data_IF_222238758274
#
_entry.id   IF_222238758274
#
_cell.length_a   1.000
_cell.length_b   1.000
_cell.length_c   1.000
_cell.angle_alpha   90.00
_cell.angle_beta   90.00
_cell.angle_gamma   90.00
#
_symmetry.space_group_name_H-M   'P 1'
#
loop_
_entity.id
_entity.type
_entity.pdbx_description
1 polymer ?
#
# COMPACT_ATOMS: atom_id res chain seq x y z
N UNK A 1 -7.06 -30.38 5.15
CA UNK A 1 -5.86 -29.56 4.27
C UNK A 1 -5.89 -28.33 4.06
N UNK A 2 -4.78 -27.68 4.88
CA UNK A 2 -4.83 -26.07 4.70
C UNK A 2 -4.42 -25.60 3.64
N UNK A 3 -3.64 -26.42 3.02
CA UNK A 3 -2.59 -26.02 1.58
C UNK A 3 -3.59 -26.51 0.62
N UNK A 4 -4.30 -25.60 -0.05
CA UNK A 4 -5.17 -25.89 -1.14
C UNK A 4 -5.09 -25.14 -2.26
N UNK A 5 -5.34 -25.04 -3.18
CA UNK A 5 -5.24 -23.99 -4.25
C UNK A 5 -5.74 -22.93 -4.12
N UNK A 6 -7.23 -22.76 -3.12
CA UNK A 6 -7.46 -21.37 -2.83
C UNK A 6 -6.33 -20.49 -1.92
N UNK A 7 -6.14 -21.43 -0.90
CA UNK A 7 -4.68 -21.02 -0.11
C UNK A 7 -3.71 -20.34 -1.52
N UNK A 8 -3.24 -21.23 -1.65
CA UNK A 8 -1.91 -20.29 -2.99
C UNK A 8 -2.55 -19.05 -3.58
N UNK A 9 -3.62 -19.19 -4.48
CA UNK A 9 -4.38 -17.84 -4.93
C UNK A 9 -4.69 -16.66 -3.56
N UNK A 10 -4.58 -16.81 -2.49
CA UNK A 10 -4.68 -15.64 -1.54
C UNK A 10 -3.38 -15.53 -1.63
N UNK A 11 -2.28 -16.12 -1.32
CA UNK A 11 -1.24 -15.71 -0.61
C UNK A 11 -0.56 -15.27 -1.70
N UNK A 12 -0.82 -16.03 -2.93
CA UNK A 12 0.02 -14.73 -4.30
C UNK A 12 -0.92 -13.63 -4.65
N UNK A 13 -1.98 -13.70 -4.53
CA UNK A 13 -2.64 -12.44 -4.67
C UNK A 13 -2.31 -11.31 -3.50
N UNK A 14 -2.49 -11.15 -2.43
CA UNK A 14 -1.64 -10.53 -1.31
C UNK A 14 -0.35 -10.38 -1.31
N UNK A 15 0.55 -11.33 -1.46
CA UNK A 15 2.03 -10.69 -1.80
C UNK A 15 2.20 -9.96 -3.02
N UNK A 16 1.32 -9.85 -3.92
CA UNK A 16 1.61 -8.56 -5.36
C UNK A 16 1.18 -7.38 -4.41
N UNK A 17 0.30 -7.00 -3.61
CA UNK A 17 0.01 -5.95 -2.90
C UNK A 17 0.63 -5.73 -2.05
N UNK A 18 0.76 -6.61 -0.98
CA UNK A 18 1.72 -6.27 -0.15
C UNK A 18 3.29 -5.81 -0.75
N UNK A 19 3.61 -6.45 -2.11
CA UNK A 19 5.01 -5.95 -2.69
C UNK A 19 5.04 -4.55 -2.76
N UNK A 20 3.83 -4.11 -3.73
CA UNK A 20 3.22 -2.93 -4.30
C UNK A 20 3.33 -1.67 -3.44
N UNK A 21 2.93 -1.72 -2.51
CA UNK A 21 2.82 -1.34 -0.95
C UNK A 21 3.90 -0.63 -0.53
N UNK A 22 4.60 -2.06 0.02
CA UNK A 22 5.82 -2.13 0.28
C UNK A 22 6.99 -1.33 -0.14
N UNK A 23 6.93 -1.17 -1.86
CA UNK A 23 7.67 -0.18 -2.31
C UNK A 23 7.99 0.49 -1.87
N UNK A 24 6.51 1.62 -2.34
CA UNK A 24 5.89 2.76 -1.85
C UNK A 24 6.46 3.02 -0.60
N UNK A 25 6.23 1.94 0.44
CA UNK A 25 6.77 2.66 1.72
C UNK A 25 8.53 2.54 1.70
N UNK A 26 8.91 1.64 1.40
CA UNK A 26 10.63 1.85 0.88
C UNK A 26 10.74 2.73 0.64
N UNK A 27 10.49 3.78 -0.51
CA UNK A 27 10.94 4.81 -0.64
C UNK A 27 10.93 5.73 0.26
N UNK A 28 9.87 6.13 0.81
CA UNK A 28 9.66 6.73 2.43
C UNK A 28 10.80 6.76 3.25
N UNK A 29 10.93 4.93 3.86
CA UNK A 29 11.87 4.83 4.50
C UNK A 29 13.20 5.28 4.56
N UNK A 30 13.86 5.08 2.81
CA UNK A 30 14.56 5.63 2.42
C UNK A 30 14.42 7.14 2.09
N UNK A 31 13.72 7.87 2.52
CA UNK A 31 13.74 9.14 2.73
C UNK A 31 14.20 9.58 3.97
N UNK A 32 14.04 8.78 5.04
CA UNK A 32 14.04 9.31 6.43
C UNK A 32 12.71 9.24 6.98
N UNK A 33 11.49 9.23 6.32
CA UNK A 33 10.40 9.01 6.56
C UNK A 33 9.48 7.89 6.58
N UNK A 34 8.38 7.77 7.72
CA UNK A 34 7.53 6.37 7.48
C UNK A 34 6.18 6.80 6.70
N UNK A 35 5.62 6.25 6.23
CA UNK A 35 3.99 6.80 5.39
C UNK A 35 3.47 5.72 6.09
N UNK A 36 2.53 5.72 7.53
CA UNK A 36 1.43 5.35 8.04
C UNK A 36 0.09 5.72 7.31
N UNK A 37 -0.15 6.23 6.33
CA UNK A 37 -1.03 6.28 5.44
C UNK A 37 -2.01 5.43 4.47
N UNK A 38 -1.07 4.24 4.14
CA UNK A 38 -0.98 3.61 2.99
C UNK A 38 -2.53 2.84 3.32
N UNK A 39 -3.38 2.52 4.33
CA UNK A 39 -4.48 2.14 4.61
C UNK A 39 -5.43 2.75 3.47
N UNK A 40 -6.05 3.89 4.07
CA UNK A 40 -6.35 5.03 3.56
C UNK A 40 -6.02 5.58 1.75
N UNK A 41 -4.77 5.39 1.28
CA UNK A 41 -4.28 5.54 0.25
C UNK A 41 -4.60 4.24 -0.92
N UNK A 42 -4.67 3.20 -0.44
CA UNK A 42 -4.88 1.65 -0.69
C UNK A 42 -6.58 1.74 -1.24
N UNK A 43 -7.19 2.68 0.07
CA UNK A 43 -8.85 2.83 0.22
C UNK A 43 -9.30 3.43 -0.99
N UNK A 44 -8.66 4.56 -1.08
CA UNK A 44 -8.83 5.25 -1.93
C UNK A 44 -8.49 5.11 -3.53
N UNK A 45 -7.58 4.63 -3.48
CA UNK A 45 -6.94 3.86 -5.63
C UNK A 45 -8.41 3.02 -5.33
N UNK A 46 -8.52 1.58 -4.68
CA UNK A 46 -9.51 0.78 -4.91
C UNK A 46 -10.71 1.58 -5.31
N UNK A 47 -11.37 2.24 -4.11
CA UNK A 47 -12.66 3.03 -4.25
C UNK A 47 -12.52 3.72 -5.75
N UNK A 48 -11.89 4.44 -6.13
CA UNK A 48 -11.34 5.17 -7.67
C UNK A 48 -11.60 4.22 -8.56
N UNK A 49 -10.82 3.21 -8.96
CA UNK A 49 -10.74 2.32 -9.65
C UNK A 49 -12.12 1.79 -9.37
N UNK A 50 -12.49 1.37 -8.52
CA UNK A 50 -14.18 0.97 -9.12
C UNK A 50 -15.22 1.66 -9.59
N UNK A 51 -15.39 2.85 -8.94
CA UNK A 51 -16.23 3.95 -9.63
C UNK A 51 -15.83 3.94 -10.79
N UNK A 52 -14.23 4.45 -11.62
CA UNK A 52 -14.26 4.69 -13.21
C UNK A 52 -14.43 3.36 -14.07
N UNK A 53 -14.16 2.69 -13.45
CA UNK A 53 -14.51 1.20 -14.23
C UNK A 53 -15.64 0.90 -14.52
N UNK A 54 -16.45 1.32 -13.53
CA UNK A 54 -18.06 0.82 -13.22
C UNK A 54 -18.86 2.24 -14.37
N UNK A 55 -18.25 3.33 -14.35
CA UNK A 55 -18.59 4.52 -15.66
C UNK A 55 -18.24 4.23 -16.87
N UNK A 56 -16.89 4.05 -16.62
CA UNK A 56 -16.31 3.21 -18.49
C UNK A 56 -16.37 1.73 -19.14
N UNK A 57 -17.95 1.34 -18.77
CA UNK A 57 -18.26 -0.05 -19.22
C UNK A 57 -18.14 0.05 -20.65
N UNK A 58 -18.30 0.63 -21.53
CA UNK A 58 -18.28 1.11 -22.69
C UNK A 58 -17.05 1.11 -23.14
N UNK A 59 -16.08 1.11 -22.20
CA UNK A 59 -14.31 1.10 -23.30
C UNK A 59 -13.88 0.09 -23.22
N UNK A 60 -12.69 0.08 -24.02
CA UNK A 60 -12.03 -1.17 -24.20
C UNK A 60 -11.14 -1.48 -22.97
N UNK A 61 -11.12 -2.65 -22.57
CA UNK A 61 -10.57 -3.17 -21.58
C UNK A 61 -8.34 -2.26 -21.82
N UNK A 62 -7.92 -2.34 -22.90
CA UNK A 62 -6.78 -1.70 -23.06
C UNK A 62 -6.68 -0.53 -22.76
N UNK A 63 -7.56 0.18 -22.85
CA UNK A 63 -7.55 2.25 -22.35
C UNK A 63 -8.16 2.16 -20.85
N UNK A 64 -9.08 1.66 -20.52
CA UNK A 64 -10.32 1.46 -19.34
C UNK A 64 -8.93 1.17 -18.22
N UNK A 65 -8.18 0.43 -18.57
CA UNK A 65 -7.09 -0.41 -16.94
C UNK A 65 -6.17 0.89 -16.98
N UNK A 66 -5.12 1.22 -17.77
CA UNK A 66 -3.73 1.64 -17.76
C UNK A 66 -4.92 3.28 -17.04
N UNK A 67 -6.22 3.79 -17.53
CA UNK A 67 -6.50 4.84 -17.42
C UNK A 67 -6.90 5.03 -15.72
N UNK A 68 -7.57 3.73 -15.21
CA UNK A 68 -7.88 3.59 -13.77
C UNK A 68 -6.67 3.20 -12.93
N UNK A 69 -5.35 2.70 -13.31
CA UNK A 69 -4.44 2.62 -12.40
C UNK A 69 -4.30 3.93 -12.27
N UNK A 70 -3.84 5.01 -13.57
CA UNK A 70 -3.57 6.67 -12.92
C UNK A 70 -4.23 7.27 -12.28
N UNK A 71 -5.72 7.11 -12.21
CA UNK A 71 -6.32 7.59 -11.34
C UNK A 71 -6.58 7.09 -10.04
N UNK A 72 -6.12 5.66 -9.88
CA UNK A 72 -6.04 5.37 -8.55
C UNK A 72 -4.70 5.96 -7.80
N UNK A 73 -3.83 6.04 -8.73
CA UNK A 73 -2.28 6.40 -8.36
C UNK A 73 -2.57 8.05 -7.99
N UNK A 74 -3.26 8.50 -8.50
CA UNK A 74 -2.91 9.88 -8.25
C UNK A 74 -4.11 10.21 -7.10
N UNK A 75 -5.35 9.25 -7.16
CA UNK A 75 -6.26 9.19 -5.80
C UNK A 75 -5.17 9.25 -4.20
N UNK A 76 -4.26 7.98 -4.33
CA UNK A 76 -3.49 8.08 -3.39
C UNK A 76 -2.13 8.83 -3.35
N UNK A 77 -1.72 8.90 -4.35
CA UNK A 77 -0.84 10.43 -4.15
C UNK A 77 -1.48 12.02 -3.71
N UNK A 78 -2.32 12.28 -3.75
CA UNK A 78 -3.10 13.80 -2.94
C UNK A 78 -3.38 13.55 -2.11
N UNK A 79 -3.51 12.33 -1.33
CA UNK A 79 -3.58 11.78 0.03
C UNK A 79 -2.23 12.00 0.57
N UNK A 80 -1.72 11.44 -0.12
CA UNK A 80 0.25 11.49 0.62
C UNK A 80 0.29 12.78 0.24
N UNK A 81 0.04 13.61 -0.59
CA UNK A 81 1.10 15.04 -0.32
C UNK A 81 0.25 15.78 0.24
N UNK A 82 -1.04 15.77 0.68
CA UNK A 82 -1.56 16.50 1.90
C UNK A 82 -0.71 17.11 3.14
N UNK A 83 0.25 15.08 3.56
CA UNK A 83 0.75 14.91 4.66
C UNK A 83 2.26 15.85 4.57
N UNK A 84 2.79 15.34 3.19
CA UNK A 84 3.94 16.01 2.83
C UNK A 84 3.71 17.60 2.99
N UNK A 85 2.54 18.39 2.44
CA UNK A 85 2.37 19.85 2.49
C UNK A 85 2.39 20.05 4.29
N UNK A 86 1.68 19.08 5.10
CA UNK A 86 1.71 19.33 6.66
C UNK A 86 3.18 19.46 7.12
N UNK A 87 3.69 18.50 6.73
CA UNK A 87 5.47 18.45 7.22
C UNK A 87 6.05 19.63 6.91
N UNK A 88 6.22 20.06 4.97
CA UNK A 88 6.87 20.71 5.11
C UNK A 88 6.00 22.44 5.75
N UNK A 89 5.17 22.57 5.77
CA UNK A 89 4.27 24.38 5.91
C UNK A 89 4.46 24.28 7.16
N UNK A 90 3.54 23.30 8.50
CA UNK A 90 3.61 23.39 9.23
C UNK A 90 4.43 22.93 10.32
N UNK A 91 5.43 22.14 10.04
CA UNK A 91 6.20 21.47 10.68
C UNK A 91 5.63 20.12 11.46
N UNK A 92 4.10 19.35 11.07
CA UNK A 92 3.84 18.34 11.72
C UNK A 92 4.35 17.21 11.17
N UNK A 93 5.12 16.29 11.90
CA UNK A 93 5.32 15.10 11.80
C UNK A 93 4.44 14.20 10.46
N UNK A 94 5.24 13.45 9.51
CA UNK A 94 4.69 12.88 8.20
C UNK A 94 3.85 11.52 8.49
N UNK A 95 4.04 10.70 9.36
CA UNK A 95 4.12 9.46 10.01
C UNK A 95 2.82 9.81 10.49
N UNK A 96 2.68 11.03 11.41
CA UNK A 96 1.18 11.58 12.26
C UNK A 96 0.54 12.15 11.74
N UNK A 97 0.61 12.46 10.19
CA UNK A 97 -0.07 13.40 9.81
C UNK A 97 -0.78 12.44 8.53
N UNK A 98 -0.42 11.40 8.22
CA UNK A 98 -0.64 10.11 7.46
C UNK A 98 -1.30 9.43 8.03
N UNK A 99 -1.50 9.14 8.91
CA UNK A 99 -2.16 8.07 9.89
C UNK A 99 -3.31 8.68 10.04
N UNK A 100 -3.38 10.13 10.68
CA UNK A 100 -4.60 11.07 10.94
C UNK A 100 -5.41 10.99 9.58
N UNK A 101 -4.80 11.03 8.41
CA UNK A 101 -5.70 11.73 7.33
C UNK A 101 -6.27 9.97 6.72
N UNK A 102 -5.49 9.41 7.12
CA UNK A 102 -6.01 7.42 6.34
C UNK A 102 -7.01 7.13 7.26
N UNK A 103 -6.95 7.47 8.14
CA UNK A 103 -8.16 6.96 9.49
C UNK A 103 -9.12 7.85 9.58
N UNK A 104 -9.52 8.76 9.01
CA UNK A 104 -10.54 10.13 8.78
C UNK A 104 -10.89 9.31 7.46
N UNK A 105 -10.24 8.87 6.58
CA UNK A 105 -10.99 8.86 5.05
C UNK A 105 -11.38 7.74 5.66
N UNK A 106 -11.31 6.93 5.91
CA UNK A 106 -11.58 4.85 5.93
C UNK A 106 -13.39 5.31 5.89
N UNK A 107 -13.87 5.70 7.69
CA UNK A 107 -15.45 6.07 7.67
C UNK A 107 -15.81 6.86 6.28
N UNK A 108 -15.20 7.80 6.09
CA UNK A 108 -15.86 8.33 4.74
C UNK A 108 -16.07 7.96 3.78
N UNK A 109 -15.15 6.77 3.02
CA UNK A 109 -15.64 5.87 2.00
C UNK A 109 -15.96 4.91 2.22
N UNK A 110 -16.68 4.39 3.10
CA UNK A 110 -17.58 3.49 4.30
C UNK A 110 -18.66 4.53 4.03
N UNK A 111 -19.24 5.72 4.45
CA UNK A 111 -20.66 6.05 4.19
C UNK A 111 -20.74 6.33 2.97
N UNK A 112 -19.55 6.73 2.13
CA UNK A 112 -20.08 6.91 0.35
C UNK A 112 -20.62 5.60 0.26
N UNK A 113 -19.90 4.48 0.01
CA UNK A 113 -20.24 2.94 -0.03
C UNK A 113 -21.19 2.58 -0.06
N UNK A 114 -21.82 3.01 1.54
CA UNK A 114 -22.83 2.44 2.17
C UNK A 114 -24.43 3.02 1.63
N UNK A 115 -23.72 4.74 1.33
CA UNK A 115 -24.69 5.40 0.60
C UNK A 115 -24.87 5.23 -0.68
N UNK A 116 -24.63 6.64 -1.48
CA UNK A 116 -25.09 7.03 -3.04
C UNK A 116 -24.40 6.16 -4.07
N UNK A 117 -23.10 5.01 -3.61
CA UNK A 117 -22.47 4.40 -4.52
C UNK A 117 -22.50 2.72 -3.77
N UNK A 118 -23.67 2.16 -2.97
CA UNK A 118 -23.89 1.11 -2.88
C UNK A 118 -24.47 0.30 -3.80
N UNK A 119 -23.90 -1.10 -4.23
CA UNK A 119 -24.63 -1.89 -5.30
C UNK A 119 -26.46 -2.05 -4.32
N UNK A 120 -27.06 -2.03 -5.78
CA UNK A 120 -28.35 -2.47 -4.89
C UNK A 120 -28.61 -4.28 -5.46
N UNK A 121 -27.96 -4.90 -5.90
CA UNK A 121 -27.41 -6.48 -5.73
C UNK A 121 -27.39 -6.83 -4.66
N UNK A 122 -27.91 -8.14 -3.96
CA UNK A 122 -27.19 -8.54 -2.65
C UNK A 122 -27.36 -8.08 -1.44
N UNK A 123 -26.47 -8.11 -0.51
CA UNK A 123 -26.34 -7.95 1.05
C UNK A 123 -25.07 -7.05 1.15
N UNK A 124 -23.97 -7.30 0.14
CA UNK A 124 -23.33 -6.86 0.53
C UNK A 124 -23.04 -5.25 0.74
N UNK A 125 -22.19 -4.77 1.32
CA UNK A 125 -21.79 -3.44 1.56
C UNK A 125 -20.71 -3.00 0.59
N UNK A 126 -20.90 -2.87 -0.60
CA UNK A 126 -19.60 -3.01 -1.67
C UNK A 126 -20.53 -1.85 -2.77
N UNK A 127 -19.56 -1.34 -3.55
CA UNK A 127 -19.85 -0.75 -5.02
C UNK A 127 -20.47 -1.87 -6.26
N UNK A 128 -21.01 -1.61 -6.99
CA UNK A 128 -21.03 -2.40 -7.87
C UNK A 128 -19.72 -3.32 -8.74
N UNK A 129 -20.02 -4.66 -8.38
CA UNK A 129 -19.04 -4.93 -9.25
C UNK A 129 -18.83 -4.67 -11.02
N UNK A 130 -16.90 -4.87 -11.05
CA UNK A 130 -16.69 -4.29 -12.31
C UNK A 130 -17.14 -4.98 -13.19
N UNK A 131 -17.20 -4.62 -14.28
CA UNK A 131 -17.89 -5.22 -16.06
C UNK A 131 -16.23 -6.20 -15.87
N UNK A 132 -17.34 -7.31 -16.10
CA UNK A 132 -16.05 -9.07 -16.71
C UNK A 132 -14.99 -8.51 -17.87
N UNK A 133 -15.15 -7.64 -18.54
CA UNK A 133 -14.17 -7.32 -19.49
C UNK A 133 -12.98 -6.84 -18.48
N UNK A 134 -12.97 -6.19 -17.36
CA UNK A 134 -11.95 -5.55 -16.67
C UNK A 134 -11.31 -6.40 -15.72
N UNK A 135 -12.05 -7.84 -15.36
CA UNK A 135 -11.55 -8.60 -14.65
C UNK A 135 -10.48 -9.30 -14.81
N UNK A 136 -9.46 -9.73 -14.36
CA UNK A 136 -8.01 -10.55 -14.58
C UNK A 136 -7.81 -11.32 -13.23
N UNK A 137 -6.87 -12.47 -13.71
CA UNK A 137 -6.43 -12.86 -12.30
C UNK A 137 -5.12 -12.44 -12.18
N UNK A 138 -5.25 -12.85 -10.18
CA UNK A 138 -4.34 -12.12 -9.60
C UNK A 138 -2.54 -12.64 -10.18
N UNK A 139 -2.77 -13.86 -10.94
CA UNK A 139 -1.28 -13.73 -11.58
C UNK A 139 -0.74 -12.71 -12.26
N UNK A 140 -1.59 -11.72 -13.19
CA UNK A 140 -1.81 -10.72 -13.75
C UNK A 140 -1.17 -9.81 -12.14
N UNK A 141 -1.42 -9.63 -11.48
CA UNK A 141 -1.36 -8.77 -10.16
C UNK A 141 -0.03 -8.81 -9.96
N UNK A 142 0.83 -10.04 -10.19
CA UNK A 142 1.99 -10.46 -9.60
C UNK A 142 3.22 -10.15 -10.50
N UNK A 143 2.71 -10.74 -11.67
CA UNK A 143 3.61 -10.17 -12.63
C UNK A 143 3.59 -8.64 -12.35
N UNK A 144 2.61 -7.01 -13.06
CA UNK A 144 2.96 -5.97 -12.39
C UNK A 144 3.37 -5.75 -11.37
N UNK A 145 2.92 -6.31 -9.76
CA UNK A 145 3.73 -6.26 -8.90
C UNK A 145 5.74 -6.19 -8.96
N UNK A 146 6.06 -7.58 -9.68
CA UNK A 146 7.33 -8.04 -9.94
C UNK A 146 7.93 -6.73 -11.05
N UNK A 147 7.26 -6.66 -11.63
CA UNK A 147 7.72 -5.11 -12.61
C UNK A 147 8.02 -4.10 -12.24
N UNK A 148 6.99 -3.65 -11.01
CA UNK A 148 7.14 -2.08 -10.54
C UNK A 148 8.15 -2.61 -9.90
N UNK A 149 8.87 -3.78 -8.90
CA UNK A 149 9.87 -3.79 -7.57
C UNK A 149 10.85 -3.68 -9.01
N UNK A 150 11.06 -4.44 -9.82
CA UNK A 150 12.26 -4.09 -10.95
C UNK A 150 12.17 -2.37 -11.40
N UNK A 151 11.42 -2.29 -11.72
CA UNK A 151 11.68 0.01 -11.94
C UNK A 151 11.71 0.56 -10.87
N UNK A 152 11.50 0.20 -9.52
CA UNK A 152 11.44 0.97 -8.16
C UNK A 152 13.58 0.62 -7.87
N UNK A 153 13.76 -0.51 -8.09
CA UNK A 153 14.99 -0.93 -8.03
C UNK A 153 15.80 -0.31 -8.73
N UNK A 154 15.73 -0.30 -9.85
CA UNK A 154 16.50 0.59 -11.15
C UNK A 154 16.22 1.60 -10.67
N UNK A 155 15.43 2.89 -10.53
CA UNK A 155 15.09 4.25 -10.04
C UNK A 155 16.03 4.68 -8.92
N UNK A 156 15.93 3.42 -7.96
CA UNK A 156 16.60 3.83 -6.42
C UNK A 156 18.57 3.67 -6.45
N UNK A 157 18.69 2.88 -8.09
CA UNK A 157 19.82 2.29 -7.86
C UNK A 157 20.99 3.03 -9.14
N UNK A 158 19.80 3.59 -10.18
CA UNK A 158 20.79 4.58 -11.31
C UNK A 158 20.36 6.16 -11.70
N UNK A 159 19.32 6.26 -10.83
CA UNK A 159 18.42 7.35 -10.62
C UNK A 159 19.27 8.57 -10.34
N UNK A 160 19.66 9.83 -10.70
CA UNK A 160 20.02 10.58 -9.19
C UNK A 160 19.04 10.74 -8.66
N UNK A 161 17.89 11.13 -9.03
CA UNK A 161 16.92 11.52 -7.61
C UNK A 161 16.80 10.48 -6.50
N UNK A 162 16.74 9.16 -6.97
CA UNK A 162 16.45 7.92 -6.32
C UNK A 162 17.93 7.84 -5.33
N UNK A 163 19.21 8.39 -5.77
CA UNK A 163 20.48 8.20 -5.03
C UNK A 163 20.48 9.21 -3.80
N UNK A 164 19.71 10.18 -4.68
CA UNK A 164 19.54 11.97 -3.35
C UNK A 164 18.79 11.19 -2.05
N UNK A 165 17.24 10.50 -2.83
CA UNK A 165 16.72 9.94 -1.59
C UNK A 165 17.45 8.76 -0.61
N UNK A 166 17.71 7.95 -1.01
CA UNK A 166 18.73 6.99 -0.46
C UNK A 166 19.88 8.06 0.68
N UNK A 167 20.73 9.19 0.33
CA UNK A 167 22.02 9.75 0.36
C UNK A 167 21.08 10.65 1.72
N UNK A 168 19.85 11.04 1.45
CA UNK A 168 19.23 12.02 2.71
C UNK A 168 19.13 11.34 3.94
N UNK A 169 18.33 10.27 3.31
CA UNK A 169 17.78 9.60 4.55
C UNK A 169 18.47 9.01 5.26
N UNK A 170 19.97 8.85 4.83
CA UNK A 170 21.17 8.11 5.74
C UNK A 170 21.68 9.18 6.71
N UNK A 171 22.47 10.51 6.08
CA UNK A 171 22.71 11.72 6.75
C UNK A 171 22.18 13.03 6.10
N UNK A 172 21.02 13.14 6.82
CA UNK A 172 20.18 14.58 5.78
C UNK A 172 21.16 16.02 6.45
N UNK A 173 22.02 16.17 7.16
CA UNK A 173 22.26 16.95 7.56
C UNK A 173 23.80 17.33 6.31
N UNK A 174 24.21 16.23 6.38
CA UNK A 174 25.19 16.73 5.14
C UNK A 174 24.84 16.39 3.70
N UNK A 175 23.59 16.08 3.48
CA UNK A 175 22.76 16.15 2.41
C UNK A 175 22.47 17.56 1.83
N UNK A 176 22.33 17.90 2.81
CA UNK A 176 21.55 19.76 3.00
C UNK A 176 23.11 20.38 2.68
N UNK A 177 24.15 19.87 3.43
CA UNK A 177 25.45 20.79 2.81
C UNK A 177 25.57 20.69 1.62
N UNK A 178 25.51 19.56 1.43
CA UNK A 178 26.17 19.25 -0.39
C UNK A 178 25.17 19.62 -1.17
N UNK A 179 23.83 20.39 -0.85
CA UNK A 179 22.94 21.21 -1.69
C UNK A 179 21.77 20.32 -2.07
N UNK A 180 21.86 19.44 -1.75
CA UNK A 180 20.64 18.24 -1.95
C UNK A 180 18.92 18.87 -1.52
N UNK A 181 18.16 19.34 -2.14
CA UNK A 181 17.22 20.01 -1.88
C UNK A 181 16.17 19.26 -0.99
N UNK A 182 15.86 19.26 0.20
CA UNK A 182 14.98 18.73 1.65
C UNK A 182 13.56 18.43 0.50
N UNK A 183 12.78 19.75 0.02
CA UNK A 183 11.39 19.40 -0.25
C UNK A 183 11.51 18.85 -1.72
N UNK A 184 12.17 18.70 -2.67
CA UNK A 184 12.15 17.84 -3.56
C UNK A 184 12.21 16.50 -3.69
N UNK A 185 12.87 16.07 -2.04
CA UNK A 185 12.95 14.41 -1.97
C UNK A 185 11.86 13.98 -0.96
N UNK A 186 11.32 15.22 -0.26
CA UNK A 186 10.15 15.09 0.24
C UNK A 186 8.99 14.66 -0.87
N UNK A 187 9.28 15.62 -1.54
CA UNK A 187 7.62 15.78 -2.19
C UNK A 187 7.48 14.85 -3.47
N UNK A 188 9.02 14.03 -3.89
CA UNK A 188 8.89 12.84 -4.67
C UNK A 188 9.01 11.69 -4.18
N UNK A 189 9.24 11.66 -2.71
CA UNK A 189 9.18 10.23 -2.22
C UNK A 189 7.71 9.98 -1.55
N UNK A 190 7.09 11.28 -1.08
CA UNK A 190 5.17 11.26 -1.36
C UNK A 190 4.67 10.86 -2.85
N UNK A 191 4.89 11.34 -3.42
CA UNK A 191 4.29 11.17 -4.56
C UNK A 191 4.49 9.84 -5.09
N UNK A 192 5.65 9.61 -5.41
CA UNK A 192 6.03 7.47 -5.57
C UNK A 192 5.35 6.93 -4.52
N UNK A 193 5.07 6.98 -3.26
CA UNK A 193 4.49 5.81 -2.31
C UNK A 193 3.23 6.45 -2.55
N UNK A 194 2.51 7.55 -2.30
CA UNK A 194 1.34 7.24 -2.81
C UNK A 194 0.74 6.74 -3.55
N UNK A 195 1.35 7.18 -5.31
CA UNK A 195 1.07 6.44 -6.36
C UNK A 195 1.15 4.95 -6.09
N UNK A 196 1.91 4.35 -5.51
CA UNK A 196 1.85 2.97 -5.69
C UNK A 196 0.98 2.44 -4.90
N UNK A 197 0.86 2.75 -3.55
CA UNK A 197 -0.59 2.42 -2.58
C UNK A 197 -2.21 2.80 -3.46
N UNK A 198 -2.32 3.71 -4.11
CA UNK A 198 -3.62 3.98 -5.08
C UNK A 198 -3.55 2.85 -5.79
N UNK A 199 -2.41 2.42 -6.98
CA UNK A 199 -2.09 1.31 -7.92
C UNK A 199 -2.76 0.19 -7.28
N UNK A 200 -1.76 -0.26 -5.73
CA UNK A 200 -2.01 -1.65 -4.77
C UNK A 200 -3.73 -1.31 -4.56
N UNK A 201 -4.46 -0.47 -4.55
CA UNK A 201 -5.49 -0.45 -4.87
C UNK A 201 -6.86 -0.53 -5.89
N UNK A 202 -5.96 -0.30 -6.85
CA UNK A 202 -6.74 -0.82 -8.10
C UNK A 202 -6.59 -2.53 -8.40
N UNK A 203 -5.17 -2.82 -7.99
CA UNK A 203 -5.03 -3.90 -8.72
C UNK A 203 -5.74 -5.36 -7.60
N UNK A 204 -6.36 -4.27 -6.23
CA UNK A 204 -7.34 -5.72 -5.37
C UNK A 204 -8.31 -5.87 -5.99
N UNK A 205 -8.97 -4.34 -6.66
CA UNK A 205 -10.18 -4.54 -7.48
C UNK A 205 -10.28 -5.17 -8.58
N UNK A 206 -9.44 -4.95 -9.79
CA UNK A 206 -9.45 -5.38 -10.64
C UNK A 206 -8.84 -6.91 -10.81
N UNK A 207 -8.08 -7.69 -9.55
CA UNK A 207 -7.58 -8.91 -9.75
C UNK A 207 -7.72 -9.93 -8.75
N UNK A 208 -8.37 -9.14 -7.55
CA UNK A 208 -8.75 -9.97 -6.48
C UNK A 208 -10.34 -9.90 -5.95
N UNK A 209 -10.48 -8.83 -5.80
CA UNK A 209 -12.51 -8.69 -5.41
C UNK A 209 -13.71 -7.98 -6.27
N UNK A 210 -13.22 -7.81 -7.46
CA UNK A 210 -13.53 -7.45 -8.02
C UNK A 210 -14.99 -6.24 -7.86
N UNK A 211 -14.91 -5.74 -6.67
CA UNK A 211 -15.65 -4.66 -6.10
C UNK A 211 -15.04 -3.79 -5.12
N UNK A 212 -15.27 -2.94 -4.35
CA UNK A 212 -14.75 -2.29 -3.15
C UNK A 212 -15.79 -2.48 -2.40
N UNK A 213 -15.76 -2.74 -1.35
CA UNK A 213 -16.85 -2.89 -0.16
C UNK A 213 -15.85 -2.52 0.78
N UNK A 214 -16.84 -1.61 1.91
CA UNK A 214 -16.36 -1.36 3.14
C UNK A 214 -15.34 -2.19 4.21
N UNK A 215 -14.58 -1.46 4.64
CA UNK A 215 -13.11 -1.83 5.32
C UNK A 215 -12.19 -2.53 4.28
N UNK A 216 -12.48 -1.99 3.16
CA UNK A 216 -11.90 -3.13 1.87
C UNK A 216 -9.89 -3.28 1.94
N UNK A 217 -9.37 -2.03 2.70
CA UNK A 217 -8.04 -2.23 3.09
C UNK A 217 -7.33 -3.30 4.03
N UNK A 218 -8.69 -3.35 4.95
CA UNK A 218 -8.19 -4.74 6.19
C UNK A 218 -6.81 -4.44 6.82
N UNK A 219 -6.14 -3.91 6.96
CA UNK A 219 -4.35 -3.62 7.13
C UNK A 219 -3.73 -4.51 6.56
N UNK A 220 -4.12 -4.38 4.69
CA UNK A 220 -2.96 -4.04 3.84
C UNK A 220 -2.25 -3.09 4.00
N UNK A 221 -2.35 -2.00 3.96
CA UNK A 221 -0.85 -0.94 4.72
C UNK A 221 -0.33 -1.40 5.25
N UNK A 222 -0.80 -1.76 6.79
CA UNK A 222 0.34 -2.19 8.35
C UNK A 222 1.08 -3.30 7.80
N UNK A 223 0.56 -4.53 7.15
CA UNK A 223 1.11 -5.73 7.01
C UNK A 223 2.34 -4.96 5.50
N UNK A 224 2.01 -4.62 4.63
CA UNK A 224 3.31 -3.81 3.79
C UNK A 224 3.94 -3.06 4.05
N UNK A 225 4.04 -2.16 5.24
CA UNK A 225 4.70 -1.85 5.78
C UNK A 225 5.44 -2.57 6.77
N UNK A 226 5.08 -3.33 7.10
CA UNK A 226 6.10 -4.84 8.09
C UNK A 226 6.47 -5.19 7.31
N UNK A 227 6.00 -5.60 5.81
CA UNK A 227 7.05 -6.35 4.88
C UNK A 227 8.23 -5.39 4.19
N UNK A 228 8.12 -4.46 4.39
CA UNK A 228 9.24 -3.26 4.04
C UNK A 228 9.83 -3.14 5.16
N UNK A 229 9.15 -3.14 6.65
CA UNK A 229 10.60 -3.02 7.47
C UNK A 229 11.25 -4.65 7.75
N UNK A 230 10.93 -5.50 7.02
CA UNK A 230 11.49 -6.85 7.41
C UNK A 230 12.85 -6.70 6.32
N UNK A 231 12.09 -6.39 5.01
CA UNK A 231 13.16 -6.28 4.39
C UNK A 231 14.25 -4.69 4.23
N UNK A 232 14.19 -4.50 5.20
CA UNK A 232 14.83 -3.14 5.62
C UNK A 232 15.00 -2.47 4.33
N UNK A 233 13.93 -1.62 3.56
CA UNK A 233 13.42 -0.89 2.38
C UNK A 233 14.69 -1.50 1.34
N UNK A 234 14.42 -2.84 1.55
CA UNK A 234 15.50 -2.81 0.07
C UNK A 234 14.66 -3.86 -1.24
N UNK A 235 14.37 -2.57 -2.16
CA UNK A 235 13.30 -3.52 -2.85
C UNK A 235 13.25 -5.51 -3.60
N UNK A 236 14.71 -5.74 -3.56
CA UNK A 236 14.75 -7.51 -3.64
C UNK A 236 14.34 -7.95 -2.65
N UNK A 237 15.01 -7.50 -1.63
CA UNK A 237 14.63 -8.30 -0.13
C UNK A 237 12.65 -8.00 0.09
N UNK A 238 12.38 -7.09 -0.59
CA UNK A 238 10.80 -7.21 -0.12
C UNK A 238 9.80 -7.90 -0.82
N UNK A 239 10.50 -8.99 -1.91
CA UNK A 239 9.81 -9.76 -2.84
C UNK A 239 9.36 -10.98 -2.10
N UNK A 240 10.47 -11.14 -1.41
CA UNK A 240 10.37 -12.38 -0.38
C UNK A 240 9.64 -12.19 0.91
N UNK A 241 9.58 -10.85 1.21
CA UNK A 241 8.89 -10.68 2.87
C UNK A 241 7.80 -10.60 2.42
N UNK A 242 7.35 -10.08 1.20
CA UNK A 242 5.87 -9.91 0.85
C UNK A 242 5.22 -11.08 1.04
N UNK A 243 6.01 -11.97 0.17
CA UNK A 243 5.00 -13.46 -0.16
C UNK A 243 5.11 -13.73 1.16
N UNK A 244 5.95 -13.84 2.61
CA UNK A 244 6.04 -14.49 3.83
C UNK A 244 4.84 -13.57 4.56
N UNK A 245 4.64 -12.65 4.40
CA UNK A 245 3.65 -11.42 5.04
C UNK A 245 2.62 -12.37 4.97
N UNK A 246 2.42 -12.47 3.26
CA UNK A 246 0.94 -12.77 3.29
C UNK A 246 1.21 -14.31 3.06
N UNK A 247 1.71 -15.26 3.22
CA UNK A 247 1.79 -16.60 4.25
C UNK A 247 1.27 -16.51 5.37
N UNK A 248 2.03 -15.67 6.48
CA UNK A 248 1.64 -15.83 7.63
C UNK A 248 0.27 -15.13 7.87
N UNK A 249 -0.62 -13.71 7.56
CA UNK A 249 -1.59 -13.77 7.56
C UNK A 249 -2.89 -14.51 7.10
N UNK A 250 -2.32 -15.50 5.91
CA UNK A 250 -3.20 -16.22 5.37
C UNK A 250 -3.48 -17.30 6.04
N UNK A 251 -2.50 -18.02 6.75
CA UNK A 251 -2.53 -18.84 7.90
C UNK A 251 -3.13 -18.58 8.96
N UNK A 252 -2.94 -17.52 9.11
CA UNK A 252 -3.71 -17.07 10.73
C UNK A 252 -5.07 -16.87 10.24
N UNK A 253 -5.79 -15.98 9.37
CA UNK A 253 -7.36 -16.31 8.83
C UNK A 253 -7.29 -17.50 8.76
N UNK A 254 -7.19 -18.46 7.85
CA UNK A 254 -7.54 -19.78 8.05
C UNK A 254 -7.52 -20.53 9.10
N UNK A 255 -6.65 -20.51 9.82
CA UNK A 255 -6.74 -20.95 11.21
C UNK A 255 -7.73 -20.76 12.18
N UNK A 256 -7.91 -19.13 12.16
CA UNK A 256 -9.38 -18.71 12.61
C UNK A 256 -10.40 -19.56 12.37
N UNK A 257 -10.46 -19.32 10.97
CA UNK A 257 -11.64 -19.78 10.10
C UNK A 257 -11.91 -21.45 10.54
N UNK A 258 -11.08 -21.93 10.60
CA UNK A 258 -11.33 -23.85 10.75
C UNK A 258 -11.43 -24.05 12.38
N UNK A 259 -10.84 -22.88 13.45
CA UNK A 259 -11.36 -23.00 15.15
C UNK A 259 -12.33 -22.12 15.24
N UNK A 260 -13.71 -21.37 14.70
CA UNK A 260 -14.52 -20.32 14.64
C UNK A 260 -14.34 -19.35 15.93
N UNK A 261 -12.99 -19.21 15.12
CA UNK A 261 -12.33 -18.25 16.19
C UNK A 261 -12.97 -16.77 15.18
N UNK A 262 -13.43 -15.65 16.08
CA UNK A 262 -13.90 -14.47 15.66
C UNK A 262 -12.63 -13.93 14.44
N UNK A 263 -12.68 -13.11 13.77
CA UNK A 263 -11.69 -12.72 13.02
C UNK A 263 -10.58 -11.72 13.85
N UNK A 264 -10.61 -11.06 15.11
CA UNK A 264 -10.22 -10.51 16.27
C UNK A 264 -8.77 -10.95 16.36
N UNK A 265 -9.05 -12.36 16.19
CA UNK A 265 -7.78 -13.08 16.03
C UNK A 265 -6.52 -13.10 15.49
N UNK A 266 -7.04 -13.03 13.77
CA UNK A 266 -6.31 -12.62 13.12
C UNK A 266 -5.51 -11.22 13.25
N UNK A 267 -6.21 -10.53 13.87
CA UNK A 267 -5.61 -8.73 13.72
C UNK A 267 -4.96 -8.56 15.17
N UNK A 268 -5.06 -9.81 15.79
CA UNK A 268 -3.99 -9.70 17.26
C UNK A 268 -3.01 -10.45 16.89
N UNK A 269 -2.83 -11.50 15.71
CA UNK A 269 -1.73 -12.02 15.21
C UNK A 269 -1.04 -11.12 14.68
N UNK A 270 -1.19 -10.39 13.80
CA UNK A 270 -1.04 -9.00 13.00
C UNK A 270 -0.19 -7.98 13.53
N UNK A 271 -1.13 -7.84 14.78
CA UNK A 271 -0.37 -7.09 15.48
C UNK A 271 0.61 -6.99 16.30
N UNK A 272 0.58 -8.37 17.07
CA UNK A 272 2.20 -9.17 17.33
C UNK A 272 3.39 -9.47 16.38
N UNK A 273 2.92 -9.22 14.91
CA UNK A 273 4.07 -9.35 14.20
C UNK A 273 4.43 -8.52 14.12
N UNK A 274 3.42 -7.35 13.63
CA UNK A 274 4.22 -5.57 13.57
C UNK A 274 5.13 -5.55 14.73
N UNK A 275 4.51 -5.93 16.43
CA UNK A 275 5.34 -5.38 17.04
C UNK A 275 6.82 -5.82 16.90
N UNK A 276 6.87 -7.10 16.72
CA UNK A 276 7.89 -7.94 16.54
C UNK A 276 9.01 -7.54 15.83
N UNK A 277 8.28 -7.06 14.72
CA UNK A 277 9.42 -7.00 13.07
C UNK A 277 9.94 -5.40 13.73
N UNK A 278 8.94 -4.63 14.05
CA UNK A 278 9.12 -2.80 14.82
C UNK A 278 10.36 -2.65 15.65
N UNK A 279 10.48 -3.90 16.71
CA UNK A 279 11.73 -3.57 17.69
C UNK A 279 12.75 -3.53 17.30
N UNK A 280 13.23 -4.40 16.18
CA UNK A 280 14.97 -4.30 15.69
C UNK A 280 15.02 -2.71 14.82
N UNK A 281 14.02 -1.79 14.32
CA UNK A 281 13.54 -0.40 13.84
C UNK A 281 14.43 0.38 15.11
N UNK A 282 13.16 -0.32 15.94
CA UNK A 282 13.54 1.23 17.36
C UNK A 282 14.94 1.22 18.22
N UNK A 283 15.40 0.18 18.31
CA UNK A 283 16.15 -0.08 18.61
C UNK A 283 17.68 0.41 17.79
N UNK A 284 18.01 0.28 16.62
CA UNK A 284 18.74 1.09 15.94
C UNK A 284 18.37 2.83 15.52
N UNK A 285 17.15 3.16 15.90
CA UNK A 285 17.12 4.59 15.79
C UNK A 285 17.10 5.28 17.05
N UNK A 286 17.25 4.64 18.35
CA UNK A 286 17.79 4.93 19.84
C UNK A 286 19.46 5.14 20.11
N UNK A 287 19.79 3.99 19.13
CA UNK A 287 21.61 4.08 19.25
C UNK A 287 21.66 4.90 18.06
N UNK A 288 21.04 5.42 17.19
CA UNK A 288 21.75 6.68 15.97
C UNK A 288 21.34 8.17 16.69
N UNK A 289 20.68 8.24 17.66
CA UNK A 289 20.15 9.57 17.73
C UNK A 289 21.77 9.74 19.39
N UNK A 290 22.03 8.87 19.75
CA UNK A 290 22.97 9.09 20.96
C UNK A 290 24.28 9.34 20.10
N UNK A 291 24.56 9.83 18.88
CA UNK A 291 26.28 10.34 18.06
C UNK A 291 25.74 12.24 17.87
#
# INVERSE_FOLDING_TARGET
MIFNYYFLKTVLGLSSIYLVCGLGNSITMKSGDMNLGGEGQIYAGGFTAALFLNAASSLSAFTALPLAFLLSGLAGTILCLVSCYLKKNKNISFLLSSFIISSALIPILNGLITGPFRTTQGTLLATPFIPQNFRYSYLINLFVAILIAILIFIFLKKSESGKEITFYGTAPEYALFMGINETKILTLSSVVTGFLHGIAGALVVCGIHYTCHCNFSSGMGWNALAAAMIANASPILLIPSSLFMAFLITTADQYALFNNFNFDISTLIQAIIIIIVSFPFFTKALKGGRK
#
